data_IF_650538554684
#
_entry.id   IF_650538554684
#
_cell.length_a   1.000
_cell.length_b   1.000
_cell.length_c   1.000
_cell.angle_alpha   90.00
_cell.angle_beta   90.00
_cell.angle_gamma   90.00
#
_symmetry.space_group_name_H-M   'P 1'
#
loop_
_entity.id
_entity.type
_entity.pdbx_description
1 polymer ?
#
# COMPACT_ATOMS: atom_id res chain seq x y z
N UNK A 1 12.45 -19.23 -11.64
CA UNK A 1 11.05 -18.56 -12.90
C UNK A 1 12.04 -18.16 -14.12
N UNK A 2 11.68 -18.84 -15.09
CA UNK A 2 12.42 -18.75 -16.87
C UNK A 2 12.15 -17.07 -16.78
N UNK A 3 13.08 -16.05 -16.87
CA UNK A 3 12.96 -14.61 -17.55
C UNK A 3 12.13 -14.17 -18.28
N UNK A 4 11.76 -15.07 -19.24
CA UNK A 4 10.76 -14.75 -20.22
C UNK A 4 9.53 -14.49 -19.63
N UNK A 5 9.33 -15.45 -19.00
CA UNK A 5 7.81 -15.19 -18.54
C UNK A 5 7.66 -14.05 -17.30
N UNK A 6 8.78 -13.81 -16.88
CA UNK A 6 8.78 -12.48 -15.74
C UNK A 6 8.52 -11.37 -16.57
N UNK A 7 9.41 -11.02 -17.48
CA UNK A 7 9.38 -9.89 -18.47
C UNK A 7 7.40 -10.25 -19.17
N UNK A 8 6.87 -11.00 -19.38
CA UNK A 8 5.90 -11.20 -20.10
C UNK A 8 4.73 -10.28 -18.66
N UNK A 9 5.35 -10.68 -17.78
CA UNK A 9 4.06 -10.57 -16.34
C UNK A 9 4.37 -9.28 -16.05
N UNK A 10 5.87 -8.58 -16.19
CA UNK A 10 6.35 -7.59 -16.45
C UNK A 10 5.35 -6.00 -17.31
N UNK A 11 5.34 -7.11 -18.44
CA UNK A 11 4.67 -6.36 -19.54
C UNK A 11 3.34 -5.92 -19.58
N UNK A 12 2.72 -6.85 -19.03
CA UNK A 12 1.07 -6.95 -18.44
C UNK A 12 0.92 -6.03 -17.42
N UNK A 13 1.67 -6.14 -16.37
CA UNK A 13 1.26 -5.13 -15.10
C UNK A 13 1.72 -3.78 -15.54
N UNK A 14 2.85 -3.21 -16.90
CA UNK A 14 3.17 -2.23 -17.13
C UNK A 14 1.33 -1.81 -18.11
N UNK A 15 0.90 -2.61 -18.41
CA UNK A 15 -0.05 -2.20 -19.75
C UNK A 15 -1.81 -2.13 -18.91
N UNK A 16 -1.39 -2.76 -17.49
CA UNK A 16 -2.53 -2.21 -16.58
C UNK A 16 -2.64 -1.36 -15.81
N UNK A 17 -1.14 -1.06 -15.39
CA UNK A 17 -0.86 0.05 -14.44
C UNK A 17 -1.03 1.58 -15.55
N UNK A 18 -0.91 1.57 -16.84
CA UNK A 18 -0.99 2.72 -17.70
C UNK A 18 -2.69 2.81 -17.64
N UNK A 19 -3.80 1.64 -17.92
CA UNK A 19 -4.70 1.91 -17.74
C UNK A 19 -5.73 2.39 -16.72
N UNK A 20 -4.95 1.50 -15.60
CA UNK A 20 -5.05 2.35 -14.35
C UNK A 20 -5.31 3.54 -14.08
N UNK A 21 -3.92 4.35 -14.63
CA UNK A 21 -3.40 5.82 -14.42
C UNK A 21 -4.34 6.49 -15.03
N UNK A 22 -4.98 6.07 -16.41
CA UNK A 22 -5.50 6.80 -17.31
C UNK A 22 -6.79 6.89 -17.19
N UNK A 23 -7.59 5.62 -16.08
CA UNK A 23 -9.04 5.71 -15.61
C UNK A 23 -8.61 6.71 -14.26
N UNK A 24 -7.84 6.60 -14.05
CA UNK A 24 -7.66 7.38 -12.52
C UNK A 24 -8.06 9.18 -12.53
N UNK A 25 -8.93 8.97 -11.47
CA UNK A 25 -9.64 10.36 -11.31
C UNK A 25 -8.61 11.33 -10.44
N UNK A 26 -7.62 12.25 -10.61
CA UNK A 26 -6.63 13.12 -9.71
C UNK A 26 -7.62 13.52 -8.73
N UNK A 27 -7.39 13.78 -7.32
CA UNK A 27 -7.69 13.99 -6.24
C UNK A 27 -6.83 14.13 -5.14
N UNK A 28 -7.08 14.90 -4.38
CA UNK A 28 -6.03 15.28 -3.24
C UNK A 28 -5.91 14.56 -2.26
N UNK A 29 -6.84 13.51 -2.05
CA UNK A 29 -7.20 12.69 -1.57
C UNK A 29 -6.83 11.37 -1.81
N UNK A 30 -6.13 11.23 -2.87
CA UNK A 30 -6.29 9.81 -3.56
C UNK A 30 -5.28 9.15 -2.72
N UNK A 31 -4.24 9.32 -2.21
CA UNK A 31 -3.40 8.57 -1.22
C UNK A 31 -4.22 8.07 0.22
N UNK A 32 -4.86 8.69 0.59
CA UNK A 32 -5.35 8.71 1.95
C UNK A 32 -6.74 8.07 1.75
N UNK A 33 -7.73 7.98 0.92
CA UNK A 33 -8.57 7.28 0.39
C UNK A 33 -7.91 6.46 0.04
N UNK A 34 -6.94 5.49 -0.43
CA UNK A 34 -6.45 4.69 -0.58
C UNK A 34 -6.14 3.55 0.96
N UNK A 35 -5.18 4.24 1.49
CA UNK A 35 -5.07 3.95 2.55
C UNK A 35 -5.72 3.30 3.71
N UNK A 36 -7.13 4.22 3.51
CA UNK A 36 -8.11 3.43 4.56
C UNK A 36 -9.06 2.74 3.61
N UNK A 37 -9.32 3.02 2.69
CA UNK A 37 -10.42 2.64 1.28
C UNK A 37 -10.55 0.90 1.74
N UNK A 38 -9.61 -0.41 1.89
CA UNK A 38 -10.66 -1.12 2.39
C UNK A 38 -11.37 -1.65 3.81
N UNK A 39 -10.65 -0.67 4.43
CA UNK A 39 -10.76 -1.12 5.80
C UNK A 39 -12.39 -0.22 6.19
N UNK A 40 -12.51 1.06 5.20
CA UNK A 40 -13.40 1.95 5.62
C UNK A 40 -14.93 1.16 5.18
N UNK A 41 -14.26 1.07 3.49
CA UNK A 41 -15.21 -0.13 2.92
C UNK A 41 -15.66 -1.24 3.97
N UNK A 42 -15.24 -2.23 4.42
CA UNK A 42 -15.70 -3.14 5.41
C UNK A 42 -16.37 -2.50 6.63
N UNK A 43 -15.90 -0.61 7.01
CA UNK A 43 -16.58 -0.68 8.18
C UNK A 43 -18.09 0.02 7.94
N UNK A 44 -17.64 0.86 7.13
CA UNK A 44 -19.25 0.86 6.38
C UNK A 44 -20.33 0.13 6.20
N UNK A 45 -20.47 -1.20 5.52
CA UNK A 45 -21.09 -2.58 5.41
C UNK A 45 -20.87 -2.98 6.78
N UNK A 46 -20.48 -3.68 7.46
CA UNK A 46 -20.49 -3.55 8.86
C UNK A 46 -21.75 -2.48 9.68
N UNK A 47 -21.13 -1.34 9.71
CA UNK A 47 -22.16 -0.56 10.13
C UNK A 47 -23.80 -0.68 9.54
N UNK A 48 -23.86 -0.85 8.03
CA UNK A 48 -24.96 -0.85 7.52
C UNK A 48 -25.83 -2.19 7.43
N UNK A 49 -25.06 -2.66 8.31
CA UNK A 49 -25.66 -4.37 8.57
C UNK A 49 -25.78 -4.26 9.94
N UNK A 50 -25.30 -3.61 10.46
CA UNK A 50 -25.54 -3.59 12.60
C UNK A 50 -27.00 -2.85 12.18
N UNK A 51 -27.03 -1.59 11.33
CA UNK A 51 -28.67 -0.98 11.68
C UNK A 51 -29.52 -1.39 10.77
N UNK A 52 -29.44 -2.38 10.13
CA UNK A 52 -30.79 -3.56 9.97
C UNK A 52 -31.60 -4.41 10.60
N UNK A 53 -31.27 -4.51 11.91
CA UNK A 53 -31.92 -4.47 13.05
C UNK A 53 -31.22 -5.52 13.61
N UNK A 54 -31.90 -6.45 15.10
CA UNK A 54 -30.99 -7.45 16.08
C UNK A 54 -30.16 -8.18 15.58
N UNK A 55 -30.97 -8.97 14.13
CA UNK A 55 -30.06 -10.09 13.80
C UNK A 55 -29.25 -9.68 12.75
N UNK A 56 -29.22 -8.44 12.18
CA UNK A 56 -28.04 -8.00 11.20
C UNK A 56 -26.74 -6.94 12.14
N UNK A 57 -27.44 -6.88 13.43
CA UNK A 57 -26.34 -6.52 14.39
C UNK A 57 -25.52 -7.97 14.93
N UNK A 58 -26.12 -8.96 15.14
CA UNK A 58 -25.24 -10.34 15.87
C UNK A 58 -24.58 -10.53 14.83
N UNK A 59 -24.90 -10.55 13.48
CA UNK A 59 -24.38 -10.96 12.44
C UNK A 59 -23.01 -9.86 12.11
N UNK A 60 -23.08 -8.84 12.10
CA UNK A 60 -22.18 -7.57 12.19
C UNK A 60 -20.94 -7.89 13.07
N UNK A 61 -21.57 -7.71 14.31
CA UNK A 61 -20.66 -8.56 15.51
C UNK A 61 -19.48 -9.97 15.30
N UNK A 62 -20.15 -10.65 14.69
CA UNK A 62 -19.83 -11.81 14.38
C UNK A 62 -18.41 -11.74 13.26
N UNK A 63 -18.74 -10.61 12.05
CA UNK A 63 -17.58 -10.67 10.81
C UNK A 63 -16.55 -9.91 11.81
N UNK A 64 -17.40 -8.64 12.33
CA UNK A 64 -15.95 -7.84 13.38
C UNK A 64 -15.13 -8.98 14.11
N UNK A 65 -15.86 -9.95 14.91
CA UNK A 65 -14.76 -10.11 15.73
C UNK A 65 -13.78 -11.50 14.01
N UNK A 66 -14.20 -12.00 13.42
CA UNK A 66 -13.99 -12.96 12.93
C UNK A 66 -12.66 -12.41 12.10
N UNK A 67 -12.87 -10.83 11.23
CA UNK A 67 -11.85 -10.31 10.75
C UNK A 67 -10.78 -9.59 11.79
N UNK A 68 -11.08 -9.29 13.44
CA UNK A 68 -10.53 -8.69 14.24
C UNK A 68 -9.50 -10.18 14.58
N UNK A 69 -9.69 -11.33 14.96
CA UNK A 69 -9.28 -12.45 15.35
C UNK A 69 -8.07 -13.23 14.33
N UNK A 70 -8.81 -13.25 13.01
CA UNK A 70 -7.84 -13.66 11.98
C UNK A 70 -6.50 -13.52 12.71
N UNK A 71 -5.48 -12.40 12.91
CA UNK A 71 -4.14 -12.65 12.55
C UNK A 71 -3.76 -13.87 14.35
N UNK A 72 -4.88 -13.76 15.31
CA UNK A 72 -4.44 -14.24 16.38
C UNK A 72 -5.11 -15.63 15.89
N UNK A 73 -5.95 -15.94 15.19
CA UNK A 73 -6.14 -17.09 15.31
C UNK A 73 -5.22 -18.04 14.28
N UNK A 74 -4.20 -17.25 13.32
CA UNK A 74 -3.15 -17.30 12.89
C UNK A 74 -1.88 -17.84 13.82
N UNK A 75 -1.94 -16.99 14.64
CA UNK A 75 -0.97 -16.56 15.91
C UNK A 75 -0.86 -18.10 17.28
N UNK A 76 -2.12 -18.35 16.86
CA UNK A 76 -3.20 -19.53 17.74
C UNK A 76 -2.28 -20.89 17.34
N UNK A 77 -2.95 -21.21 16.01
CA UNK A 77 -2.42 -22.33 15.08
C UNK A 77 -0.46 -22.35 15.15
N UNK A 78 -0.05 -21.41 14.76
CA UNK A 78 1.42 -21.53 15.06
C UNK A 78 1.66 -22.08 16.35
N UNK A 79 1.70 -21.84 17.57
CA UNK A 79 1.35 -22.14 18.71
C UNK A 79 1.42 -23.71 18.95
N UNK A 80 0.41 -24.28 18.80
CA UNK A 80 -0.30 -25.21 18.47
C UNK A 80 0.63 -26.09 17.57
N UNK A 81 1.15 -26.19 16.72
CA UNK A 81 2.33 -26.07 16.27
C UNK A 81 3.68 -26.05 16.54
N UNK A 82 3.59 -25.63 17.53
CA UNK A 82 5.05 -25.51 18.19
C UNK A 82 5.91 -24.80 17.20
N UNK A 83 5.63 -23.77 15.84
CA UNK A 83 6.57 -22.91 15.47
C UNK A 83 6.54 -21.69 15.89
N UNK A 84 6.04 -21.30 16.71
CA UNK A 84 6.09 -19.60 17.23
C UNK A 84 7.93 -18.95 17.29
N UNK A 85 7.87 -17.91 16.61
CA UNK A 85 8.75 -17.41 16.98
C UNK A 85 8.75 -15.77 17.52
N UNK A 86 9.40 -15.01 18.12
CA UNK A 86 9.66 -13.66 18.75
C UNK A 86 8.82 -12.63 17.21
N UNK A 87 9.09 -12.51 16.30
CA UNK A 87 8.19 -12.31 14.74
C UNK A 87 6.78 -12.21 15.06
N UNK A 88 6.36 -13.65 15.67
CA UNK A 88 5.05 -13.97 15.95
C UNK A 88 3.93 -12.98 16.48
N UNK A 89 4.79 -12.60 17.78
CA UNK A 89 4.19 -11.65 18.61
C UNK A 89 3.84 -10.28 17.78
N UNK A 90 3.93 -9.63 16.97
CA UNK A 90 3.85 -8.48 15.86
C UNK A 90 2.45 -9.24 15.27
N UNK A 91 1.67 -10.45 15.36
CA UNK A 91 0.39 -11.12 14.78
C UNK A 91 -0.79 -10.24 15.79
N UNK A 92 -0.46 -10.32 17.24
CA UNK A 92 -1.04 -10.15 18.40
C UNK A 92 -1.06 -8.76 18.16
N UNK A 93 -0.28 -8.24 18.36
CA UNK A 93 -0.31 -6.23 17.61
C UNK A 93 -1.07 -6.31 16.79
N UNK A 94 -1.35 -6.77 15.13
CA UNK A 94 -1.99 -6.53 14.51
C UNK A 94 -3.43 -7.04 14.73
N UNK A 95 -3.82 -8.00 15.10
CA UNK A 95 -5.13 -8.17 15.90
C UNK A 95 -5.50 -6.94 17.11
N UNK A 96 -4.96 -6.94 17.69
CA UNK A 96 -5.70 -5.63 18.67
C UNK A 96 -6.01 -4.40 17.67
N UNK A 97 -5.02 -3.52 16.91
CA UNK A 97 -4.71 -2.39 16.06
C UNK A 97 -5.80 -2.98 14.89
N UNK A 98 -6.32 -4.18 14.21
CA UNK A 98 -7.49 -4.24 13.81
C UNK A 98 -8.78 -3.98 14.28
N UNK A 99 -8.88 -5.00 15.34
CA UNK A 99 -10.17 -4.19 16.40
C UNK A 99 -10.25 -3.07 16.98
N UNK A 100 -9.17 -1.89 17.11
CA UNK A 100 -9.80 -0.46 17.29
C UNK A 100 -9.89 0.08 15.96
N UNK A 101 -9.06 -0.30 14.89
CA UNK A 101 -9.00 0.80 13.64
C UNK A 101 -10.88 0.25 13.24
N UNK A 102 -11.08 -1.24 12.82
CA UNK A 102 -12.64 -1.53 12.99
C UNK A 102 -13.70 -1.44 13.31
N UNK A 103 -13.53 -0.52 14.68
CA UNK A 103 -14.58 -0.37 15.13
C UNK A 103 -14.33 1.10 15.45
N UNK A 104 -13.77 2.04 14.96
CA UNK A 104 -13.32 2.98 15.03
C UNK A 104 -13.99 3.69 13.65
N UNK A 105 -14.21 2.35 12.57
CA UNK A 105 -14.62 2.40 11.06
C UNK A 105 -15.83 2.18 11.06
N UNK A 106 -16.53 1.82 11.79
CA UNK A 106 -17.92 1.01 12.17
C UNK A 106 -18.73 2.15 12.51
N UNK A 107 -17.86 3.24 13.79
CA UNK A 107 -18.54 4.12 14.65
C UNK A 107 -18.10 4.98 14.17
N UNK A 108 -18.16 5.72 12.77
CA UNK A 108 -17.13 7.34 12.53
C UNK A 108 -17.62 8.25 13.53
N UNK A 109 -18.53 8.48 14.21
CA UNK A 109 -18.95 9.48 14.97
C UNK A 109 -18.32 9.59 16.29
N UNK A 110 -18.10 8.38 16.92
CA UNK A 110 -16.61 8.03 17.96
C UNK A 110 -15.79 8.57 17.13
N UNK A 111 -14.71 8.37 16.42
CA UNK A 111 -13.65 8.88 15.44
C UNK A 111 -13.47 10.05 15.28
N UNK A 112 -14.56 11.02 14.62
CA UNK A 112 -14.43 12.33 15.01
C UNK A 112 -15.25 13.47 16.53
N UNK A 113 -15.06 12.75 17.50
CA UNK A 113 -15.52 13.34 18.65
C UNK A 113 -14.05 13.06 19.35
N UNK A 114 -13.69 12.10 19.57
CA UNK A 114 -12.35 11.50 20.11
C UNK A 114 -11.22 11.55 19.57
N UNK A 115 -10.90 11.06 18.28
CA UNK A 115 -9.62 11.01 17.51
C UNK A 115 -9.23 12.59 16.42
N UNK A 116 -10.03 13.01 15.71
CA UNK A 116 -9.69 13.72 15.25
C UNK A 116 -8.72 15.44 15.65
N UNK A 117 -9.20 15.51 17.35
CA UNK A 117 -8.92 16.30 18.14
C UNK A 117 -7.35 16.25 19.00
N UNK A 118 -7.80 14.49 18.63
CA UNK A 118 -6.23 13.74 19.57
C UNK A 118 -4.81 13.71 18.92
N UNK A 119 -5.11 12.81 17.39
CA UNK A 119 -4.44 12.35 16.75
C UNK A 119 -3.81 13.81 15.67
N UNK A 120 -4.22 15.02 15.79
CA UNK A 120 -3.60 16.09 15.04
C UNK A 120 -1.87 16.92 15.92
N UNK A 121 -2.05 16.47 17.40
CA UNK A 121 -1.37 16.52 18.00
C UNK A 121 -0.22 15.41 17.87
N UNK A 122 -0.21 13.84 17.34
CA UNK A 122 0.52 12.52 17.53
C UNK A 122 0.97 12.67 16.30
N UNK A 123 0.58 13.16 15.19
CA UNK A 123 0.72 13.10 13.75
C UNK A 123 2.26 14.07 13.65
N UNK A 124 1.94 15.26 14.49
CA UNK A 124 3.51 16.21 14.71
C UNK A 124 4.56 15.31 14.91
N UNK A 125 4.35 14.17 16.29
CA UNK A 125 5.22 14.07 16.83
C UNK A 125 5.94 12.83 16.33
N UNK A 126 5.11 12.20 15.62
CA UNK A 126 5.38 10.92 14.85
C UNK A 126 5.92 11.50 13.47
N UNK A 127 5.56 12.58 12.59
CA UNK A 127 6.66 13.27 11.38
C UNK A 127 7.38 14.18 11.87
N UNK A 128 8.57 13.67 12.45
CA UNK A 128 9.38 14.54 12.57
C UNK A 128 10.17 14.47 10.88
N UNK A 129 9.01 14.88 9.97
CA UNK A 129 9.67 15.38 8.54
C UNK A 129 8.28 15.95 8.36
N UNK A 130 8.73 17.23 7.81
CA UNK A 130 7.91 18.35 7.38
C UNK A 130 7.23 18.56 6.15
N UNK A 131 6.29 17.40 5.93
CA UNK A 131 5.68 16.99 4.91
C UNK A 131 4.16 17.25 5.27
N UNK A 132 4.08 18.23 4.62
CA UNK A 132 2.19 18.68 4.67
C UNK A 132 1.64 17.58 4.08
N UNK A 133 1.00 16.46 5.17
CA UNK A 133 0.34 15.44 4.68
C UNK A 133 -0.78 15.93 5.88
N UNK A 134 -2.11 16.47 5.03
CA UNK A 134 -3.60 16.26 5.75
C UNK A 134 -3.80 14.80 5.95
N UNK A 135 -3.62 14.27 6.67
CA UNK A 135 -3.77 12.60 7.05
C UNK A 135 -4.80 12.88 7.39
N UNK A 136 -6.11 12.93 7.11
CA UNK A 136 -7.40 12.11 7.65
C UNK A 136 -6.75 11.30 8.78
N UNK A 137 -7.72 11.03 9.60
CA UNK A 137 -7.24 10.25 10.85
C UNK A 137 -7.55 8.84 10.42
N UNK A 138 -8.59 8.29 9.50
CA UNK A 138 -8.62 7.15 9.12
C UNK A 138 -7.63 6.84 8.46
N UNK A 139 -7.12 7.31 7.51
CA UNK A 139 -5.54 7.18 6.94
C UNK A 139 -4.57 6.84 7.82
N UNK A 140 -4.34 7.54 9.03
CA UNK A 140 -3.68 7.10 10.16
C UNK A 140 -3.52 5.60 10.53
N UNK A 141 -4.33 5.74 10.75
CA UNK A 141 -4.36 4.09 11.90
C UNK A 141 -4.57 2.64 9.98
N UNK A 142 -5.14 3.19 9.38
CA UNK A 142 -4.18 2.49 7.80
C UNK A 142 -2.98 2.19 7.93
N UNK A 143 -2.22 3.16 7.55
CA UNK A 143 -0.81 3.53 7.89
C UNK A 143 -0.27 2.59 8.91
N UNK A 144 -0.57 2.57 10.44
CA UNK A 144 0.04 1.93 11.79
C UNK A 144 -0.72 0.11 11.16
N UNK A 145 -1.27 -0.16 10.73
CA UNK A 145 -1.53 -1.33 9.99
C UNK A 145 -0.57 -2.28 9.21
N UNK A 146 -1.00 -1.30 8.31
CA UNK A 146 0.94 -1.73 6.81
C UNK A 146 1.86 -1.38 7.70
N UNK A 147 2.44 -0.49 8.40
CA UNK A 147 3.62 -0.58 9.42
C UNK A 147 3.99 -1.80 10.05
N UNK A 148 2.89 -2.57 10.58
CA UNK A 148 2.94 -3.82 11.64
C UNK A 148 3.20 -4.77 10.62
N UNK A 149 2.40 -5.06 9.79
CA UNK A 149 2.22 -6.17 8.61
C UNK A 149 3.63 -6.29 8.06
N UNK A 150 4.38 -5.03 7.56
CA UNK A 150 5.45 -4.90 6.65
C UNK A 150 6.16 -5.23 7.41
N UNK A 151 6.34 -4.92 8.65
CA UNK A 151 7.54 -5.43 9.73
C UNK A 151 7.28 -6.74 10.14
N UNK A 152 5.88 -7.13 10.29
CA UNK A 152 5.77 -9.21 10.38
C UNK A 152 6.16 -9.59 8.86
N UNK A 153 6.25 -8.86 7.84
CA UNK A 153 6.33 -10.01 5.94
C UNK A 153 8.05 -9.94 6.05
N UNK A 154 8.87 -8.40 6.33
CA UNK A 154 10.04 -8.47 6.47
C UNK A 154 10.62 -9.50 7.46
N UNK A 155 10.57 -9.51 8.32
CA UNK A 155 11.47 -10.33 9.41
C UNK A 155 10.82 -12.02 9.16
N UNK A 156 9.68 -12.45 7.85
CA UNK A 156 9.56 -13.70 8.05
C UNK A 156 9.99 -13.49 6.77
N UNK A 157 10.41 -13.10 5.94
CA UNK A 157 11.23 -13.02 4.49
C UNK A 157 12.69 -13.06 4.78
N UNK A 158 13.56 -12.13 6.12
CA UNK A 158 14.57 -12.39 6.15
C UNK A 158 14.96 -13.74 7.01
N UNK A 159 14.10 -14.19 7.59
CA UNK A 159 14.04 -15.58 8.46
C UNK A 159 14.30 -16.80 7.31
N UNK A 160 13.70 -16.80 6.42
CA UNK A 160 13.69 -17.57 4.96
C UNK A 160 14.50 -17.65 4.24
N UNK A 161 15.22 -16.52 4.39
CA UNK A 161 16.71 -15.51 3.71
C UNK A 161 17.73 -16.73 4.82
N UNK A 162 17.64 -16.29 5.87
CA UNK A 162 18.56 -17.04 6.86
C UNK A 162 18.44 -18.61 7.04
N UNK A 163 17.59 -19.26 6.70
CA UNK A 163 17.57 -20.68 6.97
C UNK A 163 17.59 -21.27 5.54
N UNK A 164 18.00 -20.30 4.33
CA UNK A 164 18.41 -20.80 3.24
C UNK A 164 19.80 -21.70 3.00
N UNK A 165 20.30 -22.50 2.41
CA UNK A 165 21.52 -22.96 2.37
C UNK A 165 21.58 -21.69 0.84
N UNK A 166 23.14 -22.09 0.58
CA UNK A 166 23.63 -21.13 -0.93
C UNK A 166 22.73 -21.02 -1.80
N UNK A 167 22.44 -22.23 -2.26
CA UNK A 167 21.12 -22.11 -3.50
C UNK A 167 20.19 -21.63 -3.36
N UNK A 168 19.38 -21.84 -2.15
CA UNK A 168 18.19 -21.04 -1.77
C UNK A 168 18.03 -19.69 -1.32
N UNK A 169 19.63 -19.68 -0.93
CA UNK A 169 19.78 -17.58 -0.92
C UNK A 169 19.47 -17.03 -2.12
N UNK A 170 19.91 -17.56 -3.02
CA UNK A 170 20.51 -16.94 -4.50
C UNK A 170 17.99 -17.06 -5.17
N UNK A 171 17.97 -18.17 -4.61
CA UNK A 171 16.18 -18.49 -5.14
C UNK A 171 15.53 -17.36 -4.46
N UNK A 172 15.83 -16.74 -2.95
CA UNK A 172 15.13 -15.83 -2.55
C UNK A 172 15.65 -14.28 -2.61
N UNK A 173 17.22 -14.33 -3.29
CA UNK A 173 17.30 -13.20 -4.10
C UNK A 173 16.80 -13.08 -5.06
N UNK A 174 16.49 -13.86 -6.21
CA UNK A 174 15.99 -13.91 -7.27
C UNK A 174 14.57 -13.38 -6.99
N UNK A 175 13.23 -13.39 -6.30
CA UNK A 175 12.06 -13.46 -5.91
C UNK A 175 12.12 -11.91 -5.55
N UNK A 176 12.92 -11.79 -4.46
CA UNK A 176 13.11 -10.06 -4.29
C UNK A 176 13.20 -9.31 -5.28
N UNK A 177 14.30 -9.57 -6.00
CA UNK A 177 14.30 -8.65 -7.14
C UNK A 177 13.71 -8.98 -8.45
N UNK A 178 12.76 -9.62 -8.90
CA UNK A 178 11.37 -9.89 -9.20
C UNK A 178 10.30 -9.14 -8.52
N UNK A 179 10.06 -8.97 -7.35
CA UNK A 179 9.19 -8.23 -6.66
C UNK A 179 9.58 -6.47 -6.85
N UNK A 180 11.15 -6.08 -6.82
CA UNK A 180 11.48 -4.50 -6.97
C UNK A 180 11.09 -4.51 -8.33
N UNK A 181 11.38 -5.12 -9.01
CA UNK A 181 11.16 -5.23 -11.05
C UNK A 181 10.00 -4.71 -11.02
N UNK A 182 8.72 -5.17 -10.24
CA UNK A 182 7.12 -5.28 -10.09
C UNK A 182 7.07 -3.66 -9.87
N UNK A 183 7.62 -3.57 -8.81
CA UNK A 183 7.29 -2.18 -8.02
C UNK A 183 7.83 -0.62 -8.64
N UNK A 184 9.17 -1.02 -9.42
CA UNK A 184 9.57 -0.08 -10.18
C UNK A 184 8.83 -0.17 -11.69
N UNK A 185 8.44 -0.89 -12.09
CA UNK A 185 7.19 -1.29 -13.20
C UNK A 185 6.00 -0.31 -12.99
N UNK A 186 5.83 -0.52 -12.03
CA UNK A 186 4.44 0.06 -10.99
C UNK A 186 4.69 1.81 -11.09
N UNK A 187 5.84 2.03 -10.74
CA UNK A 187 6.16 3.31 -10.60
C UNK A 187 6.24 4.17 -11.45
N UNK A 188 7.25 3.76 -12.84
CA UNK A 188 7.19 4.23 -13.70
C UNK A 188 5.69 4.36 -14.69
N UNK A 189 5.07 3.31 -14.63
CA UNK A 189 3.71 3.44 -15.93
C UNK A 189 2.71 4.12 -14.91
N UNK A 190 2.09 3.53 -13.41
CA UNK A 190 0.92 3.90 -13.14
C UNK A 190 1.23 5.24 -12.75
N UNK A 191 2.46 5.75 -11.56
CA UNK A 191 2.73 6.64 -10.84
C UNK A 191 3.61 7.98 -11.49
N UNK A 192 3.95 7.32 -12.87
CA UNK A 192 4.42 8.67 -13.41
C UNK A 192 3.40 9.09 -14.46
N UNK A 193 2.49 7.71 -14.61
CA UNK A 193 1.21 9.19 -15.55
C UNK A 193 0.52 9.64 -14.82
N UNK A 194 0.32 9.27 -13.67
CA UNK A 194 -0.85 9.61 -12.43
C UNK A 194 -0.12 11.03 -12.48
N UNK A 195 0.63 11.44 -11.56
CA UNK A 195 1.62 12.36 -11.80
C UNK A 195 1.64 13.50 -12.59
N UNK A 196 1.17 13.23 -14.11
CA UNK A 196 1.53 13.96 -15.11
C UNK A 196 -0.18 14.78 -14.91
N UNK A 197 -1.31 13.58 -15.14
CA UNK A 197 -2.61 14.03 -14.48
C UNK A 197 -3.05 15.22 -13.87
N UNK A 198 -1.99 14.49 -12.52
CA UNK A 198 -2.45 15.53 -11.24
C UNK A 198 -1.89 16.90 -11.50
N UNK A 199 -0.76 17.28 -11.84
CA UNK A 199 0.30 18.46 -12.15
C UNK A 199 -0.26 19.23 -13.00
N UNK A 200 -1.20 18.39 -14.30
CA UNK A 200 -1.80 19.39 -15.09
C UNK A 200 -3.24 19.93 -14.80
N UNK A 201 -3.66 18.80 -13.59
CA UNK A 201 -4.63 19.09 -13.14
C UNK A 201 -4.71 20.53 -12.11
N UNK A 202 -3.40 20.07 -10.94
CA UNK A 202 -3.36 21.44 -10.56
C UNK A 202 -3.09 23.06 -10.75
N UNK A 203 -2.35 22.81 -12.11
CA UNK A 203 -1.63 23.71 -13.49
C UNK A 203 -3.19 24.37 -13.69
N UNK A 204 -4.40 23.44 -14.10
CA UNK A 204 -5.42 24.00 -14.85
C UNK A 204 -6.38 24.50 -13.80
N UNK A 205 -6.73 24.27 -12.65
CA UNK A 205 -7.39 24.75 -11.58
C UNK A 205 -6.95 26.44 -10.74
N UNK A 206 -5.52 26.05 -11.28
CA UNK A 206 -4.75 27.50 -10.54
C UNK A 206 -4.42 28.79 -11.45
N UNK A 207 -5.36 28.32 -13.01
CA UNK A 207 -5.20 28.76 -14.23
C UNK A 207 -6.21 29.99 -13.70
N UNK A 208 -6.00 31.54 -13.72
CA UNK A 208 -6.94 33.03 -13.24
C UNK A 208 -7.20 33.31 -14.78
N UNK A 209 -6.83 32.74 -16.22
CA UNK A 209 -6.72 33.43 -17.12
C UNK A 209 -7.17 32.57 -18.47
N UNK A 210 -8.37 31.47 -18.70
CA UNK A 210 -9.61 30.71 -18.92
C UNK A 210 -8.40 30.66 -20.73
N UNK A 211 -8.54 32.33 -21.10
CA UNK A 211 -8.02 32.24 -22.66
C UNK A 211 -6.57 32.31 -23.35
N UNK A 212 -5.73 31.56 -22.03
CA UNK A 212 -4.42 31.56 -22.50
C UNK A 212 -4.15 29.89 -22.45
N UNK A 213 -3.22 29.54 -23.60
CA UNK A 213 -3.36 28.06 -24.21
C UNK A 213 -2.08 27.46 -23.00
N UNK A 214 -2.65 25.96 -21.93
CA UNK A 214 -1.56 25.88 -21.69
C UNK A 214 -0.84 24.62 -22.27
N UNK A 215 -0.94 24.36 -23.43
CA UNK A 215 -0.29 23.76 -24.41
C UNK A 215 1.30 23.53 -23.80
N UNK A 216 1.92 24.38 -24.14
CA UNK A 216 2.98 24.80 -23.70
C UNK A 216 3.78 24.16 -22.31
N UNK A 217 3.02 24.50 -21.34
CA UNK A 217 3.15 24.52 -19.89
C UNK A 217 3.17 22.30 -19.85
N UNK A 218 1.44 22.42 -20.65
CA UNK A 218 1.47 20.59 -20.35
C UNK A 218 2.34 19.84 -21.28
N UNK A 219 3.00 19.90 -22.34
CA UNK A 219 4.74 19.17 -22.73
C UNK A 219 5.55 19.71 -22.30
N UNK A 220 5.72 21.06 -21.42
CA UNK A 220 7.14 20.94 -20.51
C UNK A 220 7.01 19.97 -18.91
N UNK A 221 5.36 19.72 -18.90
CA UNK A 221 5.06 18.70 -17.25
C UNK A 221 5.31 17.72 -18.10
N UNK A 222 5.43 17.04 -19.40
CA UNK A 222 5.35 15.72 -19.87
C UNK A 222 6.39 15.26 -19.96
N UNK A 223 7.39 16.21 -20.90
CA UNK A 223 8.81 16.36 -21.05
C UNK A 223 9.89 15.91 -19.48
N UNK A 224 9.50 17.06 -18.61
CA UNK A 224 10.14 16.79 -16.96
C UNK A 224 9.78 15.53 -16.63
N UNK A 225 9.12 15.09 -16.53
CA UNK A 225 8.29 14.05 -16.08
C UNK A 225 8.92 12.65 -16.89
N UNK A 226 9.22 12.35 -18.23
CA UNK A 226 10.31 11.71 -18.77
C UNK A 226 11.36 11.32 -18.44
N UNK A 227 12.13 12.87 -18.40
CA UNK A 227 13.30 13.09 -17.91
C UNK A 227 13.70 12.29 -16.23
N UNK A 228 12.44 12.96 -15.72
CA UNK A 228 12.25 11.98 -14.41
C UNK A 228 12.60 10.52 -14.13
N UNK A 229 11.35 10.09 -15.03
CA UNK A 229 11.41 8.54 -14.66
C UNK A 229 12.74 7.73 -15.39
N UNK A 230 12.92 8.07 -16.21
CA UNK A 230 14.62 7.87 -17.66
C UNK A 230 15.44 6.88 -16.46
N UNK A 231 15.95 7.21 -15.39
CA UNK A 231 16.98 6.47 -14.25
C UNK A 231 15.92 5.48 -13.72
N UNK A 232 14.72 5.53 -13.43
CA UNK A 232 14.39 4.52 -12.69
C UNK A 232 13.78 3.35 -13.72
N UNK A 233 13.21 3.76 -15.29
CA UNK A 233 12.72 2.98 -15.97
C UNK A 233 14.21 1.93 -16.31
N UNK A 234 15.72 2.38 -16.51
CA UNK A 234 16.89 2.13 -16.51
C UNK A 234 17.06 1.05 -15.52
N UNK A 235 16.61 1.23 -14.40
CA UNK A 235 16.90 0.14 -13.10
C UNK A 235 15.90 -1.09 -13.44
N UNK A 236 15.23 -0.65 -14.46
CA UNK A 236 13.98 -2.05 -14.34
C UNK A 236 15.22 -3.06 -14.87
N UNK A 237 15.88 -2.49 -16.14
CA UNK A 237 16.61 -3.53 -17.02
C UNK A 237 17.98 -3.96 -16.58
N UNK A 238 18.60 -3.01 -15.32
CA UNK A 238 19.84 -3.41 -14.36
C UNK A 238 19.19 -4.69 -13.42
N UNK A 239 17.83 -4.19 -12.61
CA UNK A 239 17.42 -5.39 -12.06
C UNK A 239 17.44 -6.82 -12.79
N UNK A 240 16.52 -6.51 -13.98
CA UNK A 240 16.33 -7.90 -14.62
C UNK A 240 17.64 -8.85 -15.14
N UNK A 241 18.73 -7.92 -15.50
CA UNK A 241 20.00 -8.41 -14.95
C UNK A 241 20.84 -9.08 -14.14
N UNK A 242 20.60 -8.57 -12.63
CA UNK A 242 20.72 -8.92 -11.97
C UNK A 242 20.25 -10.10 -11.91
N UNK A 243 18.80 -9.98 -11.78
CA UNK A 243 17.92 -11.67 -11.80
C UNK A 243 18.48 -12.93 -12.72
N UNK A 244 18.95 -12.54 -14.25
CA UNK A 244 19.76 -13.60 -14.81
C UNK A 244 21.77 -13.84 -14.26
N UNK A 245 22.17 -12.82 -13.85
CA UNK A 245 23.19 -13.24 -12.92
C UNK A 245 22.80 -14.32 -11.72
N UNK A 246 21.87 -14.03 -11.61
CA UNK A 246 21.59 -14.46 -9.86
C UNK A 246 21.29 -16.51 -10.74
N UNK A 247 20.82 -16.10 -12.07
CA UNK A 247 20.21 -17.81 -12.56
C UNK A 247 21.85 -18.52 -12.54
N UNK A 248 22.61 -17.96 -13.32
CA UNK A 248 23.95 -18.00 -13.41
C UNK A 248 24.89 -18.32 -12.44
N UNK A 249 25.02 -18.17 -11.39
CA UNK A 249 25.50 -18.39 -9.73
C UNK A 249 24.99 -19.61 -9.72
N UNK A 250 23.94 -20.37 -9.93
CA UNK A 250 23.52 -21.56 -9.21
C UNK A 250 24.10 -22.30 -10.00
#
# INVERSE_FOLDING_TARGET
MKIKNLAMVLVIEAVLCLLAACLAIPSANALSTGLSFPFAQIGGWLRTLSLSGGWGNIAAILVYSAVGLCPLLYFLWRLVKKKVKLEDCLLVVMSALLFIMMYLMVNPAFFTKHVSNGLEGLGQLITGFNAHIQLSGKAAWGISFYSVLFGCLILKLLRGVSSAGTIGVLDWIQRLLALIAAILVFSVFYLGVFGINTTIHEVKSANTHPDISLAATNAFIIIRNILRLAPVALSIGLVLLAIKLAEALK
#
